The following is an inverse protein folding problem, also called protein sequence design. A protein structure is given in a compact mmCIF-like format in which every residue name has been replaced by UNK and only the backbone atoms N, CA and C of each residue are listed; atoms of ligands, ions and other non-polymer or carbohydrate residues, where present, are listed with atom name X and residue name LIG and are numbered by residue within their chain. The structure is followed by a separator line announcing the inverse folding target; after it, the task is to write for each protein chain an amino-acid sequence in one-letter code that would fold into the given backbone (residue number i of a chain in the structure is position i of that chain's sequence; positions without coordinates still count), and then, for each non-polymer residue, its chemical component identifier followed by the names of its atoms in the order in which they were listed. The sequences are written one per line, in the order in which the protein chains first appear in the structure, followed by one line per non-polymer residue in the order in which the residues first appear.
data_IF_529538989654
#
_entry.id   IF_529538989654
#
_cell.length_a   1.000
_cell.length_b   1.000
_cell.length_c   1.000
_cell.angle_alpha   90.00
_cell.angle_beta   90.00
_cell.angle_gamma   90.00
#
_symmetry.space_group_name_H-M   'P 1'
#
loop_
_entity.id
_entity.type
_entity.pdbx_description
1 polymer ?
#
# COMPACT_ATOMS: atom_id res chain seq x y z
N UNK A 1 7.06 -5.91 4.05
CA UNK A 1 7.54 -5.61 2.59
C UNK A 1 8.66 -6.08 2.57
N UNK A 2 9.48 -6.17 1.73
CA UNK A 2 11.06 -6.48 1.71
C UNK A 2 11.46 -5.24 1.42
N UNK A 3 12.64 -4.75 2.63
CA UNK A 3 13.25 -3.45 2.45
C UNK A 3 13.96 -3.26 1.42
N UNK A 4 14.41 -4.35 0.35
CA UNK A 4 15.26 -3.83 -0.97
C UNK A 4 14.62 -3.60 -1.78
N UNK A 5 13.28 -3.63 -1.95
CA UNK A 5 12.56 -2.70 -3.23
C UNK A 5 12.43 -1.28 -3.17
N UNK A 6 12.80 -0.38 -2.00
CA UNK A 6 12.65 0.83 -1.56
C UNK A 6 11.99 1.17 -2.18
N UNK A 7 10.78 1.12 -2.72
CA UNK A 7 9.57 1.74 -2.67
C UNK A 7 9.44 1.81 -4.16
N UNK A 8 9.99 1.06 -5.08
CA UNK A 8 10.59 1.21 -6.45
C UNK A 8 9.21 0.04 -6.94
N UNK A 9 7.70 0.30 -6.20
CA UNK A 9 6.31 -0.21 -6.95
C UNK A 9 5.47 0.47 -6.31
N UNK A 10 4.57 0.68 -7.34
CA UNK A 10 2.87 0.83 -6.54
C UNK A 10 2.55 -0.03 -5.52
N UNK A 11 1.72 0.75 -4.47
CA UNK A 11 1.52 -0.23 -3.62
C UNK A 11 -0.24 -0.89 -4.12
N UNK A 12 -0.72 -0.73 -4.84
CA UNK A 12 -1.94 -0.79 -5.94
C UNK A 12 -1.42 -2.15 -6.82
N UNK A 13 -0.49 -2.10 -7.53
CA UNK A 13 0.43 -2.80 -8.52
C UNK A 13 0.68 -4.22 -7.65
N UNK A 14 1.89 -3.73 -6.43
CA UNK A 14 1.86 -4.82 -5.18
C UNK A 14 0.68 -5.65 -4.58
N UNK A 15 -0.26 -5.30 -4.44
CA UNK A 15 -1.59 -5.87 -3.84
C UNK A 15 -2.13 -6.89 -5.16
N UNK A 16 -2.06 -6.43 -6.40
CA UNK A 16 -2.37 -6.86 -7.31
C UNK A 16 -2.28 -8.15 -7.83
N UNK A 17 -0.47 -8.39 -7.68
CA UNK A 17 0.19 -9.08 -8.05
C UNK A 17 0.38 -10.18 -7.16
N UNK A 18 0.07 -9.79 -5.29
CA UNK A 18 -0.11 -10.25 -4.21
C UNK A 18 -1.10 -11.65 -4.51
N UNK A 19 -2.21 -10.74 -4.99
CA UNK A 19 -3.55 -11.48 -5.44
C UNK A 19 -3.74 -12.74 -5.98
N UNK A 20 -2.51 -12.54 -7.33
CA UNK A 20 -2.31 -13.39 -8.43
C UNK A 20 -1.36 -14.74 -7.57
N UNK A 21 -0.20 -14.39 -6.56
CA UNK A 21 0.21 -15.60 -6.08
C UNK A 21 -0.85 -16.29 -5.32
N UNK A 22 -1.21 -15.40 -4.59
CA UNK A 22 -2.27 -16.30 -3.70
C UNK A 22 -3.08 -17.39 -4.44
N UNK A 23 -3.95 -17.35 -5.30
CA UNK A 23 -4.31 -17.81 -7.05
C UNK A 23 -3.55 -19.17 -6.99
N UNK A 24 -2.80 -18.86 -7.32
CA UNK A 24 -1.01 -19.68 -8.18
C UNK A 24 -1.04 -20.60 -6.80
N UNK A 25 -0.91 -20.07 -5.67
CA UNK A 25 -0.44 -20.87 -4.58
C UNK A 25 -2.03 -21.71 -3.68
N UNK A 26 -2.91 -21.33 -4.37
CA UNK A 26 -3.89 -22.36 -3.42
C UNK A 26 -4.27 -23.31 -3.44
N UNK A 27 -4.43 -24.25 -2.31
CA UNK A 27 -3.96 -25.63 -2.08
C UNK A 27 -5.16 -26.50 -2.94
N UNK A 28 -6.27 -25.62 -3.46
CA UNK A 28 -7.27 -26.24 -4.28
C UNK A 28 -6.44 -26.10 -5.38
N UNK A 29 -6.48 -27.23 -6.05
CA UNK A 29 -5.95 -27.02 -7.79
C UNK A 29 -6.90 -26.19 -8.78
N UNK A 30 -8.18 -26.42 -8.32
CA UNK A 30 -9.12 -25.90 -9.61
C UNK A 30 -9.20 -24.49 -9.22
N UNK A 31 -8.56 -24.05 -8.37
CA UNK A 31 -8.74 -22.87 -8.03
C UNK A 31 -7.16 -21.60 -8.43
N UNK A 32 -6.41 -22.82 -9.13
CA UNK A 32 -5.44 -22.23 -9.62
C UNK A 32 -5.70 -21.68 -10.91
N UNK A 33 -5.28 -20.13 -11.57
CA UNK A 33 -5.41 -20.12 -12.64
C UNK A 33 -4.87 -20.20 -14.20
N UNK A 34 -4.86 -20.73 -15.17
CA UNK A 34 -4.11 -20.77 -16.02
C UNK A 34 -2.87 -20.19 -16.24
N UNK A 35 -2.02 -20.89 -16.79
CA UNK A 35 -0.42 -19.97 -17.14
C UNK A 35 -0.88 -18.93 -18.13
N UNK A 36 -1.91 -19.04 -19.09
CA UNK A 36 -1.97 -17.59 -19.92
C UNK A 36 -2.47 -16.81 -19.18
N UNK A 37 -3.50 -17.23 -18.24
CA UNK A 37 -4.34 -15.82 -17.81
C UNK A 37 -3.47 -15.37 -16.19
N UNK A 38 -2.49 -15.61 -15.89
CA UNK A 38 -1.77 -15.59 -14.85
C UNK A 38 -0.41 -13.93 -16.21
N UNK A 39 -0.27 -14.84 -16.77
CA UNK A 39 0.56 -13.91 -17.73
C UNK A 39 0.20 -12.94 -18.37
N UNK A 40 -1.39 -12.90 -19.17
CA UNK A 40 -2.28 -11.83 -19.21
C UNK A 40 -2.51 -10.84 -18.34
N UNK A 41 -2.87 -11.54 -16.75
CA UNK A 41 -2.82 -10.53 -15.53
C UNK A 41 -1.42 -9.63 -15.06
N UNK A 42 -0.34 -10.28 -15.34
CA UNK A 42 0.50 -9.85 -15.33
C UNK A 42 1.34 -8.32 -16.24
N UNK A 43 0.65 -9.11 -17.14
CA UNK A 43 0.92 -8.02 -18.11
C UNK A 43 0.30 -6.63 -18.72
N UNK A 44 -0.74 -6.93 -17.93
CA UNK A 44 -1.75 -5.66 -17.81
C UNK A 44 -1.14 -4.70 -16.28
N UNK A 45 -0.73 -5.61 -15.57
CA UNK A 45 -0.20 -4.65 -14.30
C UNK A 45 1.36 -4.12 -14.62
N UNK A 46 2.19 -4.85 -15.80
CA UNK A 46 3.50 -3.69 -16.13
C UNK A 46 2.48 -3.07 -17.11
N UNK A 47 1.91 -2.59 -18.13
CA UNK A 47 1.33 -1.61 -18.59
C UNK A 47 1.09 -0.42 -17.93
N UNK A 48 0.02 -1.12 -16.77
CA UNK A 48 -0.27 0.17 -15.87
C UNK A 48 0.98 1.16 -14.93
N UNK A 49 1.85 -0.06 -14.67
CA UNK A 49 2.85 0.87 -13.97
C UNK A 49 3.60 1.87 -14.71
N UNK A 50 3.87 1.22 -16.16
CA UNK A 50 4.52 2.12 -17.06
C UNK A 50 3.76 3.23 -17.35
N UNK A 51 2.66 2.89 -17.39
CA UNK A 51 1.37 4.57 -17.78
C UNK A 51 1.78 5.43 -16.17
N UNK A 52 1.83 5.23 -14.87
CA UNK A 52 2.19 5.70 -14.43
C UNK A 52 3.32 6.45 -14.09
N UNK A 53 4.31 6.03 -14.85
CA UNK A 53 5.86 5.96 -14.27
C UNK A 53 6.06 7.40 -15.62
N UNK A 54 5.12 7.47 -16.75
CA UNK A 54 5.15 8.79 -17.85
C UNK A 54 4.80 10.16 -17.10
N UNK A 55 4.08 10.12 -16.17
CA UNK A 55 3.32 10.70 -15.28
C UNK A 55 4.42 11.66 -14.59
N UNK A 56 5.36 11.05 -13.91
CA UNK A 56 6.45 11.21 -12.78
C UNK A 56 7.39 12.06 -13.51
N UNK A 57 7.98 12.12 -14.81
CA UNK A 57 8.65 12.69 -15.64
C UNK A 57 8.10 14.33 -15.68
N UNK A 58 7.59 15.31 -14.85
CA UNK A 58 7.30 16.67 -14.70
C UNK A 58 8.23 16.74 -13.63
N UNK A 59 9.78 17.83 -13.81
CA UNK A 59 10.19 18.54 -12.70
C UNK A 59 9.23 20.25 -12.50
N UNK A 60 8.80 20.50 -11.07
CA UNK A 60 8.25 21.77 -10.81
C UNK A 60 7.48 22.35 -11.73
N UNK A 61 6.29 22.93 -11.83
CA UNK A 61 5.53 24.10 -11.78
C UNK A 61 4.91 24.04 -10.01
N UNK A 62 5.03 24.98 -9.35
CA UNK A 62 4.42 25.54 -8.07
C UNK A 62 2.64 25.76 -8.21
N UNK A 63 2.17 25.49 -7.34
CA UNK A 63 0.93 26.72 -6.52
C UNK A 63 -0.50 25.90 -6.40
N UNK A 64 -0.65 25.93 -5.59
CA UNK A 64 -2.10 26.11 -4.63
C UNK A 64 -3.68 25.02 -4.40
N UNK A 65 -2.85 24.64 -2.73
CA UNK A 65 -4.22 24.46 -2.22
C UNK A 65 -5.57 24.27 -2.42
N UNK A 66 -5.97 22.87 -2.82
CA UNK A 66 -7.47 22.37 -1.99
C UNK A 66 -8.11 21.30 -2.44
N UNK A 67 -7.23 19.96 -1.16
CA UNK A 67 -8.09 19.12 -1.42
C UNK A 67 -8.24 18.03 -0.53
N UNK A 68 -9.28 17.91 0.75
CA UNK A 68 -9.09 17.57 2.08
C UNK A 68 -8.21 16.18 2.58
N UNK A 69 -6.93 16.35 2.88
CA UNK A 69 -6.18 15.23 3.42
C UNK A 69 -7.35 14.63 4.55
N UNK A 70 -7.99 14.08 4.19
CA UNK A 70 -9.17 13.48 5.18
C UNK A 70 -8.56 12.28 6.35
N UNK A 71 -7.38 12.12 5.89
CA UNK A 71 -6.45 10.57 7.04
C UNK A 71 -5.67 11.64 7.87
N UNK A 72 -6.20 12.02 9.00
CA UNK A 72 -5.61 12.40 10.01
C UNK A 72 -5.41 11.28 10.81
N UNK A 73 -3.75 11.08 10.88
CA UNK A 73 -3.91 9.74 11.33
C UNK A 73 -3.79 10.14 13.06
N UNK A 74 -5.11 9.51 13.74
CA UNK A 74 -4.73 9.58 14.86
C UNK A 74 -3.65 8.78 15.77
N UNK A 75 -2.86 9.45 15.98
CA UNK A 75 -1.98 9.63 17.20
C UNK A 75 -2.10 8.53 18.19
N UNK A 76 -1.65 7.42 18.46
CA UNK A 76 -2.16 6.38 19.77
C UNK A 76 -1.77 6.70 21.16
N UNK A 77 -1.14 7.92 21.46
CA UNK A 77 -0.26 7.82 22.91
C UNK A 77 -1.30 8.53 23.69
N UNK A 78 -2.83 9.11 23.62
CA UNK A 78 -3.66 9.31 24.85
C UNK A 78 -4.77 8.54 25.60
N UNK A 79 -4.19 7.31 25.66
CA UNK A 79 -4.75 6.09 26.23
C UNK A 79 -4.56 5.55 27.68
N UNK A 80 -3.04 5.34 27.59
CA UNK A 80 -2.64 5.05 29.20
C UNK A 80 -1.72 6.44 30.07
N UNK A 81 -3.20 7.39 30.92
CA UNK A 81 -2.87 8.13 31.41
C UNK A 81 -3.56 7.39 32.79
N UNK A 82 -3.15 6.23 33.63
CA UNK A 82 -4.07 5.67 35.07
C UNK A 82 -3.98 6.93 36.20
N UNK A 83 -4.75 7.30 36.43
CA UNK A 83 -4.85 8.08 37.42
C UNK A 83 -4.53 7.59 38.70
N UNK A 84 -3.42 7.98 39.38
CA UNK A 84 -2.72 7.35 40.30
C UNK A 84 -2.45 9.02 41.17
N UNK A 85 -3.48 9.28 42.11
CA UNK A 85 -3.03 9.95 43.08
C UNK A 85 -2.32 9.63 44.38
N UNK A 86 -0.93 10.54 44.51
CA UNK A 86 -0.14 9.72 45.26
C UNK A 86 -0.83 10.54 47.22
N UNK A 87 -0.67 9.89 48.08
CA UNK A 87 -1.31 10.33 49.49
C UNK A 87 -0.62 11.77 49.97
N UNK A 88 -1.04 12.38 50.66
CA UNK A 88 -0.99 13.68 51.24
C UNK A 88 -0.21 12.89 52.39
N UNK A 89 0.79 13.54 52.24
CA UNK A 89 2.03 13.83 53.42
C UNK A 89 2.75 14.84 53.40
N UNK A 90 2.66 16.11 54.47
CA UNK A 90 2.36 15.71 56.09
C UNK A 90 1.72 17.14 56.78
#
# INVERSE_FOLDING_TARGET
MDARIQGQYSLAGALKAATIAIKCLSPEPKARPLMRDVVTALEQLKEAEERFVATAAQPNLAQDLSAGSKYRRRSANDIYRPTYAPPIQA
#
